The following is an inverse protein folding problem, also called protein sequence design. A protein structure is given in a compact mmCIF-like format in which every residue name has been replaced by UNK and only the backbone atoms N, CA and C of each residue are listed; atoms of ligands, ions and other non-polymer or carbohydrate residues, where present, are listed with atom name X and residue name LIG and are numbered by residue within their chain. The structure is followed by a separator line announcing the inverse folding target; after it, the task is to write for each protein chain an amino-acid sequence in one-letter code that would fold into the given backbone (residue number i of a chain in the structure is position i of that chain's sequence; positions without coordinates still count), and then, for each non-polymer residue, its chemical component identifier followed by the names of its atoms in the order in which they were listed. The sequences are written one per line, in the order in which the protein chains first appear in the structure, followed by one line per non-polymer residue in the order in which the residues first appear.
data_IF_973631001365
#
_entry.id   IF_973631001365
#
_cell.length_a   1.000
_cell.length_b   1.000
_cell.length_c   1.000
_cell.angle_alpha   90.00
_cell.angle_beta   90.00
_cell.angle_gamma   90.00
#
_symmetry.space_group_name_H-M   'P 1'
#
loop_
_entity.id
_entity.type
_entity.pdbx_description
1 polymer ?
#
# COMPACT_ATOMS: atom_id res chain seq x y z
N UNK A 1 7.34 -27.69 0.70
CA UNK A 1 6.48 -26.74 0.78
C UNK A 1 7.65 -25.50 0.54
N UNK A 2 7.64 -24.85 -0.89
CA UNK A 2 7.84 -23.99 -0.72
C UNK A 2 7.40 -22.38 0.01
N UNK A 3 8.50 -21.47 0.44
CA UNK A 3 8.11 -20.47 1.26
C UNK A 3 8.16 -19.33 0.28
N UNK A 4 7.52 -18.52 0.85
CA UNK A 4 7.04 -16.89 0.45
C UNK A 4 7.06 -16.16 1.71
N UNK A 5 7.67 -14.66 0.84
CA UNK A 5 8.04 -13.53 1.62
C UNK A 5 7.44 -12.63 1.35
N UNK A 6 6.50 -11.91 2.28
CA UNK A 6 5.93 -10.76 1.78
C UNK A 6 6.47 -9.18 2.17
N UNK A 7 7.11 -8.72 1.52
CA UNK A 7 7.32 -6.93 2.27
C UNK A 7 6.67 -6.05 2.25
N UNK A 8 6.42 -5.88 3.29
CA UNK A 8 5.42 -4.82 4.10
C UNK A 8 5.75 -3.69 4.86
N UNK A 9 5.49 -2.25 4.35
CA UNK A 9 6.03 -1.12 5.59
C UNK A 9 5.35 -1.52 6.86
N UNK A 10 3.97 -1.85 7.14
CA UNK A 10 3.24 -2.57 8.38
C UNK A 10 1.94 -2.79 7.77
N UNK A 11 1.64 -3.22 8.65
CA UNK A 11 -0.37 -4.33 8.71
C UNK A 11 -1.00 -3.48 9.51
N UNK A 12 -1.39 -1.91 9.29
CA UNK A 12 -2.17 -1.01 9.80
C UNK A 12 -3.69 -0.96 8.55
N UNK A 13 -4.11 -0.05 8.38
CA UNK A 13 -5.10 0.25 7.91
C UNK A 13 -4.57 0.66 6.68
N UNK A 14 -5.12 0.27 5.78
CA UNK A 14 -4.87 0.77 3.84
C UNK A 14 -5.30 -0.38 3.27
N UNK A 15 -5.25 -0.18 2.19
CA UNK A 15 -5.43 -0.82 0.67
C UNK A 15 -4.64 -1.76 0.34
N UNK A 16 -3.67 -1.22 0.45
CA UNK A 16 -2.50 -2.63 0.31
C UNK A 16 -1.94 -3.65 1.42
N UNK A 17 -2.22 -2.78 2.96
CA UNK A 17 -1.76 -3.67 3.78
C UNK A 17 -3.45 -4.79 3.79
N UNK A 18 -4.48 -4.81 3.77
CA UNK A 18 -5.92 -5.47 3.34
C UNK A 18 -5.24 -6.06 2.06
N UNK A 19 -4.58 -5.76 0.82
CA UNK A 19 -4.54 -6.81 -0.08
C UNK A 19 -3.15 -7.67 0.26
N UNK A 20 -1.94 -7.19 0.91
CA UNK A 20 -1.15 -8.56 1.71
C UNK A 20 -2.07 -9.43 2.47
N UNK A 21 -2.84 -9.11 3.46
CA UNK A 21 -3.50 -9.78 4.45
C UNK A 21 -4.11 -10.60 3.38
N UNK A 22 -5.03 -10.52 2.20
CA UNK A 22 -5.72 -11.34 2.03
C UNK A 22 -5.18 -12.31 1.10
N UNK A 23 -4.07 -11.78 0.29
CA UNK A 23 -3.07 -12.74 -0.49
C UNK A 23 -2.02 -13.53 0.26
N UNK A 24 -1.75 -13.44 1.65
CA UNK A 24 -1.22 -14.24 2.78
C UNK A 24 -2.16 -15.32 3.01
N UNK A 25 -2.98 -14.77 3.60
CA UNK A 25 -4.18 -16.08 3.76
C UNK A 25 -4.50 -16.72 2.70
N UNK A 26 -4.33 -16.59 1.20
CA UNK A 26 -5.11 -17.36 0.48
C UNK A 26 -3.04 -18.05 0.47
N UNK A 27 -2.39 -17.74 0.39
CA UNK A 27 -1.02 -18.50 -0.13
C UNK A 27 -0.90 -19.08 1.06
N UNK A 28 -1.10 -19.28 2.12
CA UNK A 28 -0.41 -20.07 3.42
C UNK A 28 -1.59 -21.73 3.37
N UNK A 29 -2.71 -21.64 1.93
CA UNK A 29 -2.91 -22.82 1.89
C UNK A 29 -2.26 -24.01 1.30
N UNK A 30 -1.24 -23.48 0.61
CA UNK A 30 -0.06 -24.27 -0.27
C UNK A 30 1.16 -23.94 -0.49
N UNK A 31 1.70 -22.30 0.55
CA UNK A 31 3.04 -22.45 0.82
C UNK A 31 3.21 -22.08 2.36
N UNK A 32 4.55 -22.10 3.00
CA UNK A 32 4.86 -20.91 3.63
C UNK A 32 5.10 -20.06 3.54
N UNK A 33 4.46 -19.47 4.95
CA UNK A 33 3.97 -17.80 4.32
C UNK A 33 5.07 -16.72 5.01
N UNK A 34 5.60 -16.07 4.72
CA UNK A 34 6.24 -14.81 6.13
C UNK A 34 5.84 -13.42 5.43
N UNK A 35 5.08 -13.06 6.08
CA UNK A 35 5.30 -11.03 6.24
C UNK A 35 6.40 -10.44 6.72
N UNK A 36 7.18 -9.76 6.25
CA UNK A 36 8.58 -9.46 6.64
C UNK A 36 7.86 -7.96 6.67
N UNK A 37 7.46 -7.56 7.59
CA UNK A 37 7.11 -5.98 8.55
C UNK A 37 8.22 -5.08 8.77
N UNK A 38 8.14 -4.14 7.94
CA UNK A 38 9.47 -3.14 8.46
C UNK A 38 8.82 -2.59 9.74
N UNK A 39 7.65 -1.63 10.11
CA UNK A 39 7.18 -1.15 11.67
C UNK A 39 6.67 -1.89 12.07
N UNK A 40 6.27 -2.33 13.28
CA UNK A 40 5.54 -2.63 14.54
C UNK A 40 4.61 -1.58 14.85
N UNK A 41 3.35 -0.94 14.13
CA UNK A 41 2.71 0.05 14.30
C UNK A 41 1.28 -0.20 15.31
N UNK A 42 0.82 -1.73 14.76
CA UNK A 42 -0.13 -2.02 15.84
C UNK A 42 0.65 -3.18 16.88
N UNK A 43 0.09 -4.15 17.46
CA UNK A 43 -0.08 -5.50 18.41
C UNK A 43 0.04 -6.74 17.60
N UNK A 44 -1.35 -6.79 16.79
CA UNK A 44 -1.34 -7.10 15.56
C UNK A 44 -1.67 -6.57 14.42
N UNK A 45 -1.69 -7.11 13.54
CA UNK A 45 -2.40 -7.23 12.08
C UNK A 45 -3.60 -6.52 12.34
N UNK A 46 -4.15 -5.38 11.93
CA UNK A 46 -5.61 -4.89 11.92
C UNK A 46 -6.37 -5.44 11.02
N UNK A 47 -6.39 -6.23 10.15
CA UNK A 47 -6.99 -6.85 9.33
C UNK A 47 -6.83 -8.55 9.14
N UNK A 48 -7.57 -9.11 9.84
CA UNK A 48 -7.64 -11.06 10.00
C UNK A 48 -6.67 -11.96 9.41
N UNK A 49 -5.56 -12.09 9.92
CA UNK A 49 -5.02 -12.88 9.63
C UNK A 49 -4.55 -14.15 10.28
N UNK A 50 -4.87 -15.31 9.20
CA UNK A 50 -4.26 -16.54 9.09
C UNK A 50 -3.25 -17.06 10.45
N UNK A 51 -3.81 -18.36 11.22
CA UNK A 51 -2.62 -18.76 12.42
C UNK A 51 -1.20 -18.94 11.57
N UNK A 52 -1.52 -19.66 9.98
CA UNK A 52 -0.47 -20.49 9.85
C UNK A 52 0.76 -19.39 8.98
N UNK A 53 -0.14 -17.76 8.64
CA UNK A 53 1.18 -16.67 8.26
C UNK A 53 2.03 -16.37 9.56
N UNK A 54 3.36 -16.26 8.97
CA UNK A 54 4.06 -16.03 10.24
C UNK A 54 4.54 -14.03 10.14
N UNK A 55 4.06 -13.38 10.67
CA UNK A 55 4.78 -12.12 10.67
C UNK A 55 6.93 -11.78 11.46
N UNK A 56 7.17 -11.36 10.87
CA UNK A 56 8.44 -10.61 11.15
C UNK A 56 8.70 -9.34 11.55
N UNK A 57 8.61 -8.94 12.11
CA UNK A 57 9.16 -7.44 12.48
C UNK A 57 10.51 -6.75 12.64
N UNK A 58 10.80 -6.39 11.49
CA UNK A 58 12.77 -5.99 10.71
C UNK A 58 13.16 -4.93 11.67
N UNK A 59 11.98 -3.97 12.16
CA UNK A 59 12.65 -3.06 13.30
C UNK A 59 11.56 -2.38 14.26
N UNK A 60 12.37 -2.12 15.28
CA UNK A 60 12.01 -1.68 16.70
C UNK A 60 11.10 0.03 16.69
N UNK A 61 11.65 0.89 15.62
CA UNK A 61 11.94 2.08 15.49
C UNK A 61 10.21 2.64 14.67
N UNK A 62 9.53 3.40 14.82
CA UNK A 62 8.00 4.07 14.25
C UNK A 62 8.30 5.10 13.74
N UNK A 63 7.84 5.21 12.42
CA UNK A 63 8.15 6.45 11.96
C UNK A 63 7.78 8.01 12.80
N UNK A 64 8.09 9.02 12.52
CA UNK A 64 7.70 9.78 13.37
C UNK A 64 7.75 11.45 12.68
N UNK A 65 7.04 10.92 11.42
CA UNK A 65 6.71 12.32 10.33
C UNK A 65 5.59 13.33 10.84
N UNK A 66 4.83 12.72 11.61
CA UNK A 66 3.92 13.87 11.90
C UNK A 66 4.46 14.73 13.40
N UNK A 67 5.03 14.04 14.44
CA UNK A 67 6.22 15.02 15.26
C UNK A 67 6.86 15.78 14.56
N UNK A 68 7.77 15.97 13.55
CA UNK A 68 8.21 16.52 12.78
C UNK A 68 7.48 17.82 12.21
N UNK A 69 6.44 17.65 11.61
CA UNK A 69 5.26 18.37 11.19
C UNK A 69 5.15 19.21 11.89
N UNK A 70 4.87 18.74 13.30
CA UNK A 70 4.09 19.19 14.37
C UNK A 70 4.99 20.62 14.98
N UNK A 71 6.07 19.97 15.50
CA UNK A 71 6.86 21.11 15.57
C UNK A 71 7.55 21.87 14.75
N UNK A 72 8.03 22.16 12.87
CA UNK A 72 8.01 23.13 12.37
C UNK A 72 6.98 23.69 12.43
N UNK A 73 5.67 23.53 12.77
CA UNK A 73 4.56 24.06 12.67
C UNK A 73 4.15 25.74 14.03
N UNK A 74 4.62 24.53 15.03
CA UNK A 74 4.87 25.53 16.26
C UNK A 74 5.86 26.26 16.34
N UNK A 75 7.12 26.46 15.25
CA UNK A 75 8.14 26.86 15.37
C UNK A 75 9.01 26.56 16.29
N UNK A 76 9.11 25.47 16.48
CA UNK A 76 10.07 24.82 17.80
C UNK A 76 11.44 24.17 16.77
N UNK A 77 12.51 25.02 16.61
CA UNK A 77 13.39 24.45 15.24
C UNK A 77 13.87 23.17 15.76
N UNK A 78 14.69 23.54 17.61
CA UNK A 78 15.35 22.55 17.99
C UNK A 78 15.09 21.00 17.95
N UNK A 79 13.57 21.18 18.38
CA UNK A 79 12.76 19.28 18.45
C UNK A 79 12.88 19.22 17.31
N UNK A 80 12.07 20.19 15.81
CA UNK A 80 12.06 20.01 14.84
C UNK A 80 13.25 18.86 14.01
N UNK A 81 14.25 19.87 14.52
CA UNK A 81 15.53 19.42 14.11
C UNK A 81 16.46 18.09 14.79
N UNK A 82 15.93 17.98 15.82
CA UNK A 82 16.07 16.60 16.83
C UNK A 82 15.45 15.22 16.19
N UNK A 83 13.55 15.57 15.95
CA UNK A 83 13.31 14.56 14.93
C UNK A 83 13.28 14.61 13.58
N UNK A 84 13.89 15.72 12.76
CA UNK A 84 14.53 15.46 11.67
C UNK A 84 15.43 14.46 11.56
N UNK A 85 16.45 14.30 12.33
CA UNK A 85 17.76 13.58 12.70
C UNK A 85 17.75 12.40 13.61
N UNK A 86 16.19 11.70 13.89
CA UNK A 86 16.07 10.82 14.20
C UNK A 86 14.88 9.93 13.31
N UNK A 87 14.51 10.91 12.36
CA UNK A 87 13.68 10.29 11.03
C UNK A 87 15.00 9.91 9.89
N UNK A 88 15.89 10.64 9.85
CA UNK A 88 17.12 10.50 8.84
C UNK A 88 17.42 8.54 9.56
N UNK A 89 17.91 8.76 10.62
CA UNK A 89 18.16 7.66 11.00
C UNK A 89 17.33 6.54 11.46
N UNK A 90 16.11 6.53 11.36
CA UNK A 90 15.20 6.00 10.91
C UNK A 90 15.28 5.27 9.48
N UNK A 91 15.21 6.13 8.68
CA UNK A 91 15.37 5.94 6.98
C UNK A 91 16.49 4.42 6.68
N UNK A 92 18.04 4.98 7.47
CA UNK A 92 18.82 4.40 7.66
C UNK A 92 18.71 2.71 7.99
N UNK A 93 18.04 2.61 9.14
CA UNK A 93 17.40 1.33 9.91
C UNK A 93 16.59 0.81 8.69
N UNK A 94 15.77 1.21 8.54
CA UNK A 94 14.50 0.57 7.86
C UNK A 94 15.60 0.20 6.37
N UNK A 95 16.15 0.81 5.36
CA UNK A 95 16.88 0.39 4.65
C UNK A 95 17.83 -1.04 5.09
N UNK A 96 18.56 -0.97 5.86
CA UNK A 96 19.48 -2.10 6.01
C UNK A 96 18.96 -3.48 6.64
N UNK A 97 17.86 -2.96 7.42
CA UNK A 97 16.99 -3.97 7.93
C UNK A 97 16.67 -4.72 6.59
N UNK A 98 15.93 -3.98 5.86
CA UNK A 98 15.03 -4.85 4.84
C UNK A 98 16.06 -5.35 3.92
N UNK A 99 17.21 -4.88 3.72
CA UNK A 99 18.58 -5.05 2.77
C UNK A 99 18.99 -6.58 3.51
N UNK A 100 19.19 -6.59 5.03
CA UNK A 100 19.67 -7.80 5.66
C UNK A 100 18.49 -9.03 5.72
N UNK A 101 17.54 -8.64 5.29
CA UNK A 101 16.44 -9.65 5.56
C UNK A 101 16.13 -10.17 4.07
N UNK A 102 16.17 -9.31 3.19
CA UNK A 102 16.19 -9.85 1.37
C UNK A 102 17.52 -11.19 1.70
N UNK A 103 18.61 -10.21 2.05
CA UNK A 103 19.60 -11.19 1.46
C UNK A 103 20.06 -12.77 2.69
N UNK A 104 19.09 -12.34 3.71
CA UNK A 104 19.67 -13.82 4.82
C UNK A 104 18.11 -14.02 4.65
N UNK A 105 17.24 -13.94 4.15
CA UNK A 105 16.29 -15.21 4.17
C UNK A 105 16.07 -16.62 3.11
N UNK A 106 16.04 -17.35 3.88
CA UNK A 106 15.56 -18.97 2.98
C UNK A 106 14.05 -18.80 2.07
N UNK A 107 13.64 -17.63 1.65
CA UNK A 107 12.70 -17.71 0.89
C UNK A 107 12.83 -17.99 -0.21
N UNK A 108 11.97 -19.06 -1.20
CA UNK A 108 11.67 -19.37 -2.89
C UNK A 108 11.74 -18.16 -3.91
N UNK A 109 10.30 -17.22 -2.73
CA UNK A 109 9.61 -16.05 -3.35
C UNK A 109 9.61 -15.14 -2.56
N UNK A 110 9.96 -13.90 -3.14
CA UNK A 110 9.46 -12.89 -2.75
C UNK A 110 8.86 -11.72 -2.88
N UNK A 111 7.96 -10.99 -2.55
CA UNK A 111 6.70 -10.56 -2.89
C UNK A 111 6.87 -8.79 -2.30
N UNK A 112 7.72 -7.87 -2.89
CA UNK A 112 7.49 -6.55 -2.83
C UNK A 112 6.17 -5.83 -3.23
N UNK A 113 6.05 -5.11 -2.32
CA UNK A 113 4.71 -3.89 -2.47
C UNK A 113 4.84 -2.68 -2.42
N UNK A 114 6.27 -2.34 -2.68
CA UNK A 114 6.75 -0.66 -2.77
C UNK A 114 7.99 -0.45 -3.61
N UNK A 115 8.13 0.60 -4.32
CA UNK A 115 8.77 0.59 -5.33
C UNK A 115 10.32 0.26 -4.57
N UNK A 116 10.32 1.42 -3.37
CA UNK A 116 11.40 1.05 -2.59
C UNK A 116 12.27 -0.14 -2.35
N UNK A 117 10.59 -1.29 -1.85
CA UNK A 117 11.55 -2.47 -1.90
C UNK A 117 11.43 -3.51 -3.04
N UNK A 118 10.93 -2.97 -3.99
CA UNK A 118 11.17 -3.28 -5.45
C UNK A 118 12.62 -3.33 -5.86
N UNK A 119 13.26 -1.82 -5.69
CA UNK A 119 14.75 -1.48 -5.35
C UNK A 119 15.34 -2.44 -5.34
N UNK A 120 15.42 -2.28 -3.75
CA UNK A 120 16.39 -3.21 -2.99
C UNK A 120 16.05 -4.93 -3.45
N UNK A 121 14.92 -5.25 -3.73
CA UNK A 121 14.96 -6.67 -3.97
C UNK A 121 15.62 -6.95 -5.34
N UNK A 122 15.94 -5.55 -6.19
CA UNK A 122 16.34 -6.19 -7.70
C UNK A 122 18.08 -6.08 -7.38
N UNK A 123 18.25 -5.20 -6.45
CA UNK A 123 19.63 -4.93 -6.30
C UNK A 123 20.46 -6.11 -5.21
N UNK A 124 19.69 -6.60 -4.40
CA UNK A 124 20.35 -7.44 -3.13
C UNK A 124 19.57 -9.10 -3.15
N UNK A 125 18.45 -9.28 -3.68
CA UNK A 125 17.81 -10.64 -3.66
C UNK A 125 18.88 -11.44 -4.41
N UNK A 126 18.83 -12.64 -3.86
CA UNK A 126 20.02 -13.90 -4.30
C UNK A 126 19.39 -14.44 -5.77
N UNK A 127 20.07 -14.40 -6.60
CA UNK A 127 20.30 -15.30 -7.58
C UNK A 127 18.72 -16.81 -8.01
N UNK A 128 18.67 -17.20 -6.47
CA UNK A 128 17.59 -18.25 -6.42
C UNK A 128 16.51 -17.87 -6.35
N UNK A 129 16.31 -17.05 -5.97
CA UNK A 129 14.66 -15.89 -5.17
C UNK A 129 13.88 -15.88 -6.65
N UNK A 130 12.63 -15.84 -6.73
CA UNK A 130 11.93 -15.52 -7.41
C UNK A 130 11.02 -14.37 -7.57
N UNK A 131 11.64 -12.83 -7.94
CA UNK A 131 11.22 -11.75 -7.33
C UNK A 131 9.88 -10.83 -7.92
N UNK A 132 9.04 -10.73 -7.34
CA UNK A 132 7.98 -10.26 -7.69
C UNK A 132 7.64 -8.90 -7.00
N UNK A 133 7.27 -8.06 -7.89
CA UNK A 133 6.90 -6.76 -7.07
C UNK A 133 5.61 -6.67 -7.57
N UNK A 134 5.07 -5.72 -6.79
CA UNK A 134 2.90 -5.94 -6.74
C UNK A 134 2.86 -4.25 -6.93
N UNK A 135 2.35 -3.68 -7.50
CA UNK A 135 2.08 -2.07 -8.08
C UNK A 135 0.44 -2.18 -7.66
N UNK A 136 -0.01 -1.66 -6.67
CA UNK A 136 -1.27 -1.36 -6.38
C UNK A 136 -1.75 -0.16 -6.87
N UNK A 137 -0.84 1.40 -7.09
CA UNK A 137 -0.98 2.38 -7.38
C UNK A 137 -1.02 2.51 -8.73
N UNK A 138 -2.01 3.42 -9.26
CA UNK A 138 -2.13 4.13 -10.42
C UNK A 138 -1.56 5.44 -10.92
N UNK A 139 -0.53 5.40 -11.73
CA UNK A 139 0.78 6.73 -11.93
C UNK A 139 0.11 8.32 -12.36
N UNK A 140 -1.51 7.98 -12.35
CA UNK A 140 -2.08 9.30 -12.58
C UNK A 140 -1.41 10.07 -13.54
N UNK A 141 -1.18 9.96 -14.67
CA UNK A 141 0.12 10.56 -15.90
C UNK A 141 1.12 11.23 -15.17
N UNK A 142 1.45 10.89 -14.07
CA UNK A 142 2.47 11.11 -13.52
C UNK A 142 3.78 10.33 -14.17
N UNK A 143 4.59 10.73 -15.25
CA UNK A 143 5.70 10.09 -15.56
C UNK A 143 6.86 9.92 -14.97
N UNK A 144 6.83 10.42 -13.71
CA UNK A 144 8.24 10.59 -12.89
C UNK A 144 8.04 9.34 -12.37
N UNK A 145 6.72 9.36 -11.44
CA UNK A 145 6.66 8.17 -11.18
C UNK A 145 6.46 6.74 -11.43
N UNK A 146 6.01 6.83 -12.95
CA UNK A 146 5.84 5.77 -13.74
C UNK A 146 7.19 5.69 -13.74
N UNK A 147 8.05 6.47 -13.95
CA UNK A 147 9.59 5.78 -14.37
C UNK A 147 10.69 5.82 -13.34
N UNK A 148 9.93 6.04 -11.92
CA UNK A 148 10.55 5.78 -11.11
C UNK A 148 10.43 4.03 -10.16
N UNK A 149 9.18 3.57 -10.42
CA UNK A 149 8.63 2.02 -10.68
C UNK A 149 9.69 1.23 -11.65
N UNK A 150 9.41 2.18 -13.12
CA UNK A 150 9.98 0.80 -13.99
C UNK A 150 11.81 0.70 -13.88
N UNK A 151 12.42 2.01 -13.08
CA UNK A 151 13.25 1.93 -13.05
C UNK A 151 13.79 0.71 -11.57
N UNK A 152 12.90 0.59 -10.62
CA UNK A 152 12.58 0.12 -9.48
C UNK A 152 12.51 -1.51 -9.92
N UNK A 153 11.59 -2.05 -10.61
CA UNK A 153 11.20 -3.30 -11.02
C UNK A 153 12.16 -3.56 -12.48
N UNK A 154 13.02 -3.00 -13.23
CA UNK A 154 13.31 -3.99 -14.41
C UNK A 154 14.40 -4.93 -13.85
N UNK A 155 14.97 -5.39 -13.18
CA UNK A 155 15.87 -6.34 -12.18
C UNK A 155 15.11 -7.03 -11.55
N UNK A 156 13.77 -7.24 -11.48
CA UNK A 156 12.70 -8.13 -10.61
C UNK A 156 12.59 -9.03 -12.25
N UNK A 157 11.94 -10.62 -11.77
CA UNK A 157 11.41 -11.38 -12.75
C UNK A 157 9.95 -11.33 -13.02
N UNK A 158 9.15 -10.47 -12.39
CA UNK A 158 8.09 -10.16 -12.72
C UNK A 158 7.54 -9.05 -11.52
N UNK A 159 6.35 -8.45 -12.57
CA UNK A 159 5.62 -7.22 -11.91
C UNK A 159 4.15 -7.20 -12.11
N UNK A 160 3.40 -7.95 -11.06
CA UNK A 160 2.04 -7.69 -10.58
C UNK A 160 1.02 -6.66 -10.58
N UNK A 161 0.68 -6.05 -11.75
CA UNK A 161 -0.42 -5.35 -11.76
C UNK A 161 -2.07 -5.28 -11.27
N UNK A 162 -2.49 -4.47 -10.61
CA UNK A 162 -4.00 -4.60 -10.30
C UNK A 162 -4.47 -3.87 -11.69
N UNK A 163 -4.60 -3.88 -12.35
CA UNK A 163 -5.45 -3.72 -13.64
C UNK A 163 -5.12 -3.95 -14.94
N UNK A 164 -5.72 -4.18 -16.04
CA UNK A 164 -5.00 -4.57 -17.51
C UNK A 164 -4.63 -3.46 -18.28
N UNK A 165 -4.90 -2.27 -18.04
CA UNK A 165 -4.35 -0.53 -18.80
C UNK A 165 -3.44 -0.78 -17.78
N UNK A 166 -2.75 -0.95 -16.82
CA UNK A 166 -1.48 -1.05 -16.01
C UNK A 166 -0.66 -1.82 -16.61
N UNK A 167 -1.28 -3.01 -16.60
CA UNK A 167 -0.18 -4.16 -17.34
C UNK A 167 0.11 -3.81 -18.64
N UNK A 168 -0.90 -3.40 -19.61
CA UNK A 168 -0.11 -2.86 -20.93
C UNK A 168 0.23 -1.59 -21.03
N UNK A 169 0.70 -0.41 -20.07
CA UNK A 169 1.10 0.44 -20.18
C UNK A 169 2.46 0.57 -19.42
N UNK A 170 2.92 -0.58 -18.41
CA UNK A 170 4.13 -1.06 -18.25
C UNK A 170 5.16 -2.27 -18.85
N UNK A 171 4.23 -2.97 -19.54
CA UNK A 171 4.28 -4.01 -20.27
C UNK A 171 5.49 -3.28 -21.96
N UNK A 172 4.73 -2.02 -22.15
CA UNK A 172 5.45 -1.27 -22.93
C UNK A 172 7.24 -1.05 -22.80
N UNK A 173 6.93 0.12 -21.33
CA UNK A 173 8.14 0.34 -20.71
C UNK A 173 8.86 -0.75 -20.28
N UNK A 174 9.08 -1.85 -19.66
CA UNK A 174 9.72 -2.81 -19.09
C UNK A 174 10.42 -3.87 -20.26
N UNK A 175 9.66 -3.20 -21.65
CA UNK A 175 9.93 -4.49 -23.11
C UNK A 175 11.11 -4.68 -23.26
N UNK A 176 12.39 -3.73 -22.87
CA UNK A 176 13.83 -3.97 -22.50
C UNK A 176 13.87 -4.55 -21.58
N UNK A 177 13.43 -5.38 -20.81
CA UNK A 177 14.11 -5.82 -19.43
C UNK A 177 13.54 -6.84 -19.60
N UNK A 178 14.33 -8.05 -18.51
CA UNK A 178 13.70 -9.22 -17.69
C UNK A 178 12.55 -9.33 -17.61
N UNK A 179 11.51 -8.12 -16.73
CA UNK A 179 10.36 -8.25 -16.22
C UNK A 179 9.49 -8.75 -16.89
N UNK A 180 8.62 -9.01 -16.11
CA UNK A 180 7.27 -9.54 -16.85
C UNK A 180 6.16 -9.10 -16.85
N UNK A 181 5.66 -8.12 -17.04
CA UNK A 181 4.38 -7.64 -16.50
C UNK A 181 3.02 -8.36 -16.67
N UNK A 182 2.13 -8.78 -15.16
CA UNK A 182 1.11 -10.09 -15.22
C UNK A 182 0.20 -9.03 -14.78
N UNK A 183 -0.91 -9.39 -15.28
CA UNK A 183 -2.32 -8.61 -14.36
C UNK A 183 -2.89 -9.38 -13.34
N UNK A 184 -3.54 -9.22 -11.98
CA UNK A 184 -3.98 -10.20 -11.25
C UNK A 184 -4.49 -8.89 -10.07
N UNK A 185 -5.83 -8.88 -10.14
CA UNK A 185 -6.65 -8.30 -9.46
C UNK A 185 -6.49 -8.37 -8.05
N UNK A 186 -6.98 -7.27 -7.47
CA UNK A 186 -7.13 -7.69 -5.80
C UNK A 186 -8.12 -8.88 -5.29
N UNK A 187 -7.42 -9.29 -4.62
CA UNK A 187 -8.66 -10.47 -3.87
C UNK A 187 -9.92 -10.35 -3.25
N UNK A 188 -10.96 -10.38 -3.55
CA UNK A 188 -12.32 -10.25 -2.64
C UNK A 188 -12.21 -11.27 -1.40
N UNK A 189 -12.01 -10.44 -0.33
CA UNK A 189 -11.82 -11.74 1.13
C UNK A 189 -13.34 -12.37 1.60
N UNK A 190 -14.51 -11.48 1.23
CA UNK A 190 -16.02 -12.10 1.23
C UNK A 190 -16.78 -11.39 0.13
N UNK A 191 -17.59 -12.18 -0.52
CA UNK A 191 -18.78 -11.85 -1.39
C UNK A 191 -20.22 -11.77 -0.47
N UNK A 192 -20.57 -10.24 -0.49
CA UNK A 192 -21.48 -9.88 -0.02
C UNK A 192 -22.96 -11.22 -0.35
N UNK A 193 -23.68 -11.20 0.72
CA UNK A 193 -24.73 -12.09 0.96
C UNK A 193 -25.63 -11.86 0.28
N UNK A 194 -25.65 -10.59 0.12
CA UNK A 194 -26.70 -10.12 0.14
C UNK A 194 -26.49 -8.45 -0.79
N UNK A 195 -27.18 -8.15 -2.45
CA UNK A 195 -26.95 -6.96 -3.22
C UNK A 195 -27.74 -5.64 -2.76
N UNK A 196 -27.63 -4.59 -3.04
CA UNK A 196 -28.50 -3.80 -3.09
C UNK A 196 -29.65 -3.54 -4.32
N UNK A 197 -30.69 -3.46 -3.62
CA UNK A 197 -32.25 -3.60 -4.43
C UNK A 197 -31.61 -2.13 -5.29
N UNK A 198 -31.26 -1.17 -4.74
CA UNK A 198 -30.88 0.16 -5.49
C UNK A 198 -32.27 1.25 -6.10
N UNK A 199 -33.40 0.62 -5.36
CA UNK A 199 -34.68 1.25 -5.18
C UNK A 199 -34.47 2.62 -4.43
N UNK A 200 -33.54 2.97 -2.89
CA UNK A 200 -33.91 3.40 -1.78
C UNK A 200 -32.87 4.76 -2.53
N UNK A 201 -33.44 6.10 -2.82
CA UNK A 201 -32.86 7.13 -3.83
C UNK A 201 -31.08 7.74 -1.84
N UNK A 202 -30.65 6.92 -2.00
CA UNK A 202 -29.14 6.89 -1.31
C UNK A 202 -28.37 7.25 -2.06
N UNK A 203 -27.10 8.05 -2.19
CA UNK A 203 -25.74 7.91 -2.73
C UNK A 203 -24.75 7.51 -1.15
N UNK A 204 -23.73 6.47 -1.33
CA UNK A 204 -23.18 6.16 -0.50
C UNK A 204 -21.49 6.37 -1.48
N UNK A 205 -20.81 7.04 -0.44
CA UNK A 205 -19.20 7.12 -0.72
C UNK A 205 -18.48 6.33 0.29
N UNK A 206 -17.22 5.58 -0.03
CA UNK A 206 -16.74 4.84 1.18
C UNK A 206 -15.28 5.47 0.61
N UNK A 207 -14.25 6.18 1.54
CA UNK A 207 -12.98 5.94 1.45
C UNK A 207 -12.43 7.17 2.66
N UNK A 208 -11.04 7.29 2.64
CA UNK A 208 -10.23 7.95 3.43
C UNK A 208 -10.71 9.42 2.63
N UNK A 209 -10.96 10.27 3.59
CA UNK A 209 -11.17 11.90 3.90
C UNK A 209 -9.96 12.28 3.62
N UNK A 210 -9.01 12.27 2.05
CA UNK A 210 -8.18 13.07 1.87
C UNK A 210 -8.25 13.87 0.39
N UNK A 211 -7.37 14.89 0.25
CA UNK A 211 -7.83 15.78 -0.93
C UNK A 211 -7.82 14.80 -2.04
N UNK A 212 -7.26 13.98 -2.53
CA UNK A 212 -7.39 12.86 -3.52
C UNK A 212 -8.18 12.04 -3.61
N UNK A 213 -9.20 11.83 -3.08
CA UNK A 213 -10.46 11.47 -2.82
C UNK A 213 -11.70 12.29 -3.56
N UNK A 214 -11.36 13.72 -3.55
CA UNK A 214 -12.07 14.23 -4.40
C UNK A 214 -13.51 14.59 -3.56
N UNK A 215 -13.55 14.57 -2.08
CA UNK A 215 -14.76 14.74 -1.61
C UNK A 215 -15.86 16.39 -0.93
N UNK A 216 -14.60 17.49 -1.67
CA UNK A 216 -15.23 18.54 -1.50
C UNK A 216 -15.96 18.71 -2.70
N UNK A 217 -15.53 18.35 -4.07
CA UNK A 217 -16.04 18.10 -5.17
C UNK A 217 -17.52 17.44 -5.12
N UNK A 218 -17.13 16.54 -4.76
CA UNK A 218 -18.41 15.51 -4.32
C UNK A 218 -19.74 16.10 -3.34
N UNK A 219 -19.72 16.70 -2.37
CA UNK A 219 -20.27 17.46 -1.80
C UNK A 219 -20.82 19.35 -2.67
N UNK A 220 -19.90 19.99 -3.41
CA UNK A 220 -20.38 20.73 -4.30
C UNK A 220 -21.45 20.39 -5.50
N UNK A 221 -21.30 19.05 -6.13
CA UNK A 221 -22.15 18.32 -6.90
C UNK A 221 -23.04 17.95 -5.83
N UNK A 222 -23.61 17.41 -4.80
CA UNK A 222 -24.52 16.67 -4.15
C UNK A 222 -25.45 18.36 -3.56
N UNK A 223 -24.44 19.36 -3.47
CA UNK A 223 -25.72 20.71 -3.20
C UNK A 223 -26.26 21.25 -4.26
N UNK A 224 -25.87 20.90 -5.44
CA UNK A 224 -26.73 21.38 -7.33
C UNK A 224 -27.80 20.04 -6.95
N UNK A 225 -27.49 19.04 -6.91
CA UNK A 225 -28.46 17.58 -6.89
C UNK A 225 -29.46 17.62 -6.31
N UNK A 226 -29.24 18.00 -4.97
CA UNK A 226 -29.82 18.16 -3.62
C UNK A 226 -31.08 19.23 -4.17
N UNK A 227 -30.85 20.00 -4.70
CA UNK A 227 -32.18 21.03 -5.07
C UNK A 227 -32.79 20.47 -6.03
N UNK A 228 -32.75 20.18 -6.68
CA UNK A 228 -33.65 19.39 -7.60
C UNK A 228 -33.94 17.99 -7.42
N UNK A 229 -33.38 17.00 -6.88
CA UNK A 229 -34.13 16.05 -5.84
C UNK A 229 -33.80 15.96 -4.49
N UNK A 230 -34.63 16.67 -3.85
CA UNK A 230 -34.71 16.72 -2.55
C UNK A 230 -34.80 15.21 -1.51
N UNK A 231 -35.62 14.57 -2.10
CA UNK A 231 -35.39 13.26 -1.46
C UNK A 231 -34.38 12.50 -1.09
N UNK A 232 -33.33 12.41 -1.73
CA UNK A 232 -32.16 12.36 -2.25
C UNK A 232 -31.06 12.25 -0.79
N UNK A 233 -30.44 11.00 -0.36
CA UNK A 233 -29.83 11.54 0.53
C UNK A 233 -28.07 11.47 0.30
N UNK A 234 -27.10 11.69 0.72
CA UNK A 234 -25.63 11.56 0.35
C UNK A 234 -24.90 10.87 1.68
N UNK A 235 -24.50 9.64 1.79
CA UNK A 235 -23.24 9.55 3.17
C UNK A 235 -22.08 9.11 2.48
N UNK A 236 -21.26 9.99 3.34
CA UNK A 236 -19.91 9.58 3.58
C UNK A 236 -19.58 8.94 4.78
N UNK A 237 -19.04 7.45 4.45
CA UNK A 237 -18.25 6.87 5.33
C UNK A 237 -16.70 6.70 4.94
N UNK A 238 -16.09 7.26 6.00
CA UNK A 238 -14.64 7.30 6.37
C UNK A 238 -14.20 8.57 7.61
N UNK A 239 -12.55 8.41 7.23
CA UNK A 239 -11.89 9.47 8.20
C UNK A 239 -10.75 9.62 7.40
N UNK A 240 -10.29 11.25 7.81
CA UNK A 240 -9.09 11.34 7.08
C UNK A 240 -8.76 13.36 7.71
N UNK A 241 -7.75 13.38 7.12
CA UNK A 241 -7.24 14.65 7.72
C UNK A 241 -8.10 16.23 6.99
N UNK A 242 -9.50 15.60 6.18
CA UNK A 242 -10.16 16.61 5.05
C UNK A 242 -11.43 16.86 6.59
N UNK A 243 -11.37 16.14 7.29
CA UNK A 243 -12.77 15.50 7.83
C UNK A 243 -13.37 16.35 8.47
N UNK A 244 -12.55 17.25 9.11
CA UNK A 244 -12.98 18.97 9.55
C UNK A 244 -13.92 19.78 8.82
N UNK A 245 -12.98 19.99 7.84
CA UNK A 245 -13.37 20.67 6.14
C UNK A 245 -14.66 20.12 6.03
N UNK A 246 -15.08 18.98 5.82
CA UNK A 246 -16.20 18.40 5.07
C UNK A 246 -17.18 18.51 6.18
N UNK A 247 -17.29 18.55 7.68
CA UNK A 247 -17.96 18.82 8.52
C UNK A 247 -18.56 20.32 8.96
N UNK A 248 -17.97 21.00 8.46
CA UNK A 248 -18.08 23.13 8.58
C UNK A 248 -18.40 23.31 7.46
#
# INVERSE_FOLDING_TARGET
MKKVSILSLHLGYGGIEKSIVALANLLCESYKVEIACVYKLYDKSVFKLDRRVKVKYLTKIKPNKKEFHEYLKKKKIFKALKEGLKGLKGLYIRKNSTINYIESTDSDIIISTRDIFDEWLGKFGNDGVLKIGWEHNHYHDDMRYANEIVRATSKLDYLVLVSESLKEFYSKKLANTNCKCVYIPNILDNMPKKMSSLTEKRLVSVGRLSKEKGYMDLLALYNIISKEYPTWSLDIIGDGAEREKLEN
#
